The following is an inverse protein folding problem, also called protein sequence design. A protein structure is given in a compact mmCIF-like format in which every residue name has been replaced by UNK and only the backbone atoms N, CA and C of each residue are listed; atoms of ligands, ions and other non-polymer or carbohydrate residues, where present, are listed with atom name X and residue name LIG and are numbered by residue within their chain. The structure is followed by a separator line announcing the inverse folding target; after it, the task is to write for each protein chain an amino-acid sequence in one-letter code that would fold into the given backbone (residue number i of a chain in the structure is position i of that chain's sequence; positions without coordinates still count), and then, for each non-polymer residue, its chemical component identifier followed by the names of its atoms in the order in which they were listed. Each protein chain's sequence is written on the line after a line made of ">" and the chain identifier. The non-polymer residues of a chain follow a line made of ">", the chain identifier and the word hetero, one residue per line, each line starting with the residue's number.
data_IF_626404821667
#
_entry.id   IF_626404821667
#
_cell.length_a   1.000
_cell.length_b   1.000
_cell.length_c   1.000
_cell.angle_alpha   90.00
_cell.angle_beta   90.00
_cell.angle_gamma   90.00
#
_symmetry.space_group_name_H-M   'P 1'
#
loop_
_entity.id
_entity.type
_entity.pdbx_description
1 polymer ?
#
# COMPACT_ATOMS: atom_id res chain seq x y z
N UNK A 1 -1.36 -6.05 4.15
CA UNK A 1 -1.49 -6.70 3.13
C UNK A 1 -1.70 -8.54 2.65
N UNK A 2 -2.59 -8.84 3.58
CA UNK A 2 -3.61 -10.26 3.31
C UNK A 2 -4.84 -9.84 2.24
N UNK A 3 -5.52 -8.47 2.32
CA UNK A 3 -6.51 -8.08 1.39
C UNK A 3 -6.22 -8.14 0.32
N UNK A 4 -5.20 -6.47 0.17
CA UNK A 4 -4.85 -6.16 -0.81
C UNK A 4 -4.41 -6.87 -1.91
N UNK A 5 -3.16 -7.62 -1.32
CA UNK A 5 -2.11 -8.22 -2.02
C UNK A 5 -2.27 -9.71 -2.11
N UNK A 6 -2.71 -10.26 -1.03
CA UNK A 6 -3.40 -11.49 -0.98
C UNK A 6 -4.44 -12.27 -2.09
N UNK A 7 -5.78 -10.82 -2.15
CA UNK A 7 -7.04 -11.16 -2.76
C UNK A 7 -7.47 -10.27 -4.17
N UNK A 8 -7.16 -9.05 -3.59
CA UNK A 8 -7.74 -7.67 -4.22
C UNK A 8 -6.85 -7.62 -5.78
N UNK A 9 -5.56 -7.76 -5.57
CA UNK A 9 -4.55 -7.82 -6.41
C UNK A 9 -4.78 -9.01 -7.64
N UNK A 10 -4.55 -9.87 -6.60
CA UNK A 10 -4.77 -11.40 -7.82
C UNK A 10 -5.72 -11.60 -8.50
N UNK A 11 -6.95 -11.11 -7.92
CA UNK A 11 -8.39 -10.92 -8.62
C UNK A 11 -8.39 -9.97 -9.88
N UNK A 12 -8.05 -8.72 -9.63
CA UNK A 12 -7.69 -7.48 -10.40
C UNK A 12 -6.63 -8.02 -11.66
N UNK A 13 -5.36 -8.54 -11.48
CA UNK A 13 -4.36 -9.07 -12.21
C UNK A 13 -5.09 -9.96 -13.03
N UNK A 14 -5.49 -10.86 -12.41
CA UNK A 14 -6.31 -12.23 -13.66
C UNK A 14 -7.40 -11.28 -14.70
N UNK A 15 -8.08 -10.25 -14.03
CA UNK A 15 -9.33 -10.20 -15.30
C UNK A 15 -8.90 -8.80 -16.09
N UNK A 16 -7.67 -8.20 -15.63
CA UNK A 16 -7.28 -7.06 -16.32
C UNK A 16 -6.05 -7.11 -16.63
N UNK A 17 -5.12 -8.08 -16.35
CA UNK A 17 -3.65 -8.09 -16.56
C UNK A 17 -2.81 -7.34 -15.38
N UNK A 18 -1.58 -7.73 -15.28
CA UNK A 18 -0.99 -7.41 -14.04
C UNK A 18 -0.63 -6.32 -13.13
N UNK A 19 -0.46 -4.76 -14.74
CA UNK A 19 -0.19 -3.75 -14.63
C UNK A 19 -1.03 -3.23 -13.98
N UNK A 20 -2.41 -3.30 -14.65
CA UNK A 20 -3.66 -2.80 -14.80
C UNK A 20 -4.32 -2.98 -12.60
N UNK A 21 -3.85 -4.77 -12.73
CA UNK A 21 -4.40 -4.84 -11.24
C UNK A 21 -3.38 -4.17 -10.39
N UNK A 22 -2.20 -3.94 -10.19
CA UNK A 22 -1.51 -3.16 -9.72
C UNK A 22 -1.68 -1.83 -9.25
N UNK A 23 -2.32 -1.35 -10.15
CA UNK A 23 -2.41 0.23 -10.33
C UNK A 23 -3.99 0.18 -9.85
N UNK A 24 -5.11 -0.46 -10.36
CA UNK A 24 -6.50 -1.00 -9.63
C UNK A 24 -6.16 -0.76 -8.25
N UNK A 25 -5.67 -1.75 -7.92
CA UNK A 25 -5.29 -2.17 -6.25
C UNK A 25 -4.95 -0.68 -5.39
N UNK A 26 -3.51 -0.38 -5.64
CA UNK A 26 -3.51 0.96 -5.10
C UNK A 26 -3.83 2.17 -5.55
N UNK A 27 -4.82 2.17 -6.48
CA UNK A 27 -5.55 3.46 -6.64
C UNK A 27 -6.80 3.27 -5.37
N UNK A 28 -6.91 1.82 -5.26
CA UNK A 28 -8.19 1.53 -4.03
C UNK A 28 -7.96 1.57 -2.55
N UNK A 29 -6.46 1.10 -2.46
CA UNK A 29 -5.85 1.55 -1.44
C UNK A 29 -5.21 2.90 -0.51
N UNK A 30 -4.82 3.73 -1.87
CA UNK A 30 -4.89 5.18 -1.24
C UNK A 30 -6.11 5.88 -1.02
N UNK A 31 -7.26 5.73 -1.95
CA UNK A 31 -8.34 6.63 -2.06
C UNK A 31 -9.07 6.17 -0.38
N UNK A 32 -8.61 4.99 0.03
CA UNK A 32 -9.43 4.71 1.32
C UNK A 32 -8.50 5.36 2.51
N UNK A 33 -7.52 5.94 2.62
CA UNK A 33 -6.56 6.63 3.20
C UNK A 33 -6.79 7.95 3.19
N UNK A 34 -7.50 8.15 1.97
CA UNK A 34 -8.28 9.31 2.18
C UNK A 34 -9.14 10.41 3.09
N UNK A 35 -10.04 9.63 3.71
CA UNK A 35 -10.54 10.64 5.23
C UNK A 35 -9.71 10.29 6.54
N UNK A 36 -8.62 9.98 6.80
CA UNK A 36 -7.54 10.02 7.35
C UNK A 36 -6.86 11.61 7.62
N UNK A 37 -6.98 11.63 6.19
CA UNK A 37 -5.63 13.31 5.73
C UNK A 37 -6.82 14.07 5.56
N UNK A 38 -8.10 14.33 5.81
CA UNK A 38 -8.99 15.20 5.36
C UNK A 38 -9.22 15.67 3.64
N UNK A 39 -9.09 14.08 3.23
CA UNK A 39 -8.95 14.54 1.43
C UNK A 39 -7.84 15.17 0.85
N UNK A 40 -6.88 15.64 1.82
CA UNK A 40 -5.52 15.98 0.83
C UNK A 40 -5.05 15.33 0.11
N UNK A 41 -5.09 15.45 -1.73
CA UNK A 41 -4.93 14.56 -2.54
C UNK A 41 -3.44 14.10 -2.41
N UNK A 42 -2.21 14.78 -2.29
CA UNK A 42 -1.02 14.61 -1.48
C UNK A 42 -1.00 13.67 -1.03
N UNK A 43 -1.45 12.98 -0.16
CA UNK A 43 -1.52 11.79 0.80
C UNK A 43 -1.76 10.90 0.41
N UNK A 44 -2.86 10.88 -0.43
CA UNK A 44 -3.49 10.05 -1.62
C UNK A 44 -2.75 9.45 -2.67
N UNK A 45 -1.79 10.57 -3.26
CA UNK A 45 -1.39 10.00 -4.63
C UNK A 45 0.36 9.37 -3.78
N UNK A 46 0.54 9.90 -2.10
CA UNK A 46 1.52 9.24 -2.27
C UNK A 46 1.85 8.06 -1.34
N UNK A 47 0.47 7.86 -0.80
CA UNK A 47 0.05 6.25 -0.47
C UNK A 47 -0.46 5.28 -1.60
N UNK A 48 -1.32 5.88 -2.75
CA UNK A 48 -0.94 5.04 -4.04
C UNK A 48 0.25 4.49 -4.73
N UNK A 49 0.93 5.58 -4.28
CA UNK A 49 2.54 5.56 -4.84
C UNK A 49 3.23 4.13 -4.37
N UNK A 50 3.24 4.38 -3.01
CA UNK A 50 4.24 3.38 -2.20
C UNK A 50 3.11 1.78 -2.25
N UNK A 51 1.39 2.27 -2.73
CA UNK A 51 0.95 0.76 -3.17
C UNK A 51 1.25 0.27 -4.35
N UNK A 52 2.09 1.09 -5.62
CA UNK A 52 1.97 0.37 -6.31
C UNK A 52 3.40 -0.09 -6.41
N UNK A 53 4.43 0.39 -5.76
CA UNK A 53 5.39 -0.31 -5.16
C UNK A 53 5.68 -1.85 -4.86
N UNK A 54 4.70 -1.90 -3.59
CA UNK A 54 4.13 -2.99 -3.26
C UNK A 54 3.82 -4.30 -4.03
N UNK A 55 2.84 -3.69 -4.72
CA UNK A 55 2.08 -4.64 -5.58
C UNK A 55 2.66 -5.07 -6.73
N UNK A 56 4.29 -4.06 -7.53
CA UNK A 56 5.39 -4.30 -7.68
C UNK A 56 6.29 -5.77 -7.15
N UNK A 57 6.38 -5.50 -5.75
CA UNK A 57 7.01 -6.68 -5.26
C UNK A 57 6.44 -7.38 -4.94
N UNK A 58 5.34 -7.56 -4.69
CA UNK A 58 4.37 -8.85 -4.70
C UNK A 58 4.13 -9.27 -5.93
N UNK A 59 4.22 -8.98 -7.41
CA UNK A 59 4.09 -9.57 -8.48
C UNK A 59 5.40 -10.26 -9.06
N UNK A 60 6.31 -10.17 -8.49
CA UNK A 60 7.60 -10.55 -9.10
C UNK A 60 7.89 -11.54 -7.85
N UNK A 61 7.85 -11.13 -6.93
CA UNK A 61 8.27 -12.05 -5.27
C UNK A 61 6.95 -13.44 -5.33
N UNK A 62 6.08 -13.50 -6.06
CA UNK A 62 5.04 -14.36 -5.80
C UNK A 62 4.60 -14.29 -4.68
N UNK A 63 4.49 -13.81 -3.67
CA UNK A 63 4.74 -13.97 -2.11
C UNK A 63 3.93 -12.34 -1.34
N UNK A 64 3.01 -12.74 -0.48
CA UNK A 64 2.99 -11.10 0.34
C UNK A 64 4.14 -11.29 1.55
N UNK A 65 4.80 -12.06 1.54
CA UNK A 65 5.65 -11.83 2.91
C UNK A 65 6.68 -10.86 2.97
N UNK A 66 6.71 -10.70 1.79
CA UNK A 66 8.00 -9.45 1.64
C UNK A 66 7.40 -8.03 1.25
N UNK A 67 5.49 -7.82 1.16
CA UNK A 67 5.25 -6.86 0.97
C UNK A 67 4.84 -6.72 2.50
N UNK A 68 4.41 -7.59 3.00
CA UNK A 68 4.11 -7.18 4.57
C UNK A 68 5.03 -6.60 5.50
N UNK A 69 6.05 -7.70 5.41
CA UNK A 69 7.14 -7.03 6.10
C UNK A 69 7.76 -5.83 5.93
N UNK A 70 7.73 -5.27 4.16
CA UNK A 70 8.22 -3.85 4.00
C UNK A 70 7.06 -2.89 4.27
N UNK A 71 5.48 -3.42 4.25
CA UNK A 71 4.78 -2.31 4.84
C UNK A 71 4.72 -1.82 6.33
N UNK A 72 4.56 -3.48 6.84
CA UNK A 72 5.14 -3.04 8.85
C UNK A 72 6.32 -2.48 8.52
N UNK A 73 7.46 -2.03 8.39
CA UNK A 73 8.78 -1.49 8.28
C UNK A 73 8.46 -0.13 7.92
N UNK A 74 7.39 0.37 7.30
CA UNK A 74 7.41 1.62 6.83
C UNK A 74 6.55 2.33 7.72
N UNK A 75 5.09 1.58 8.02
CA UNK A 75 4.20 2.11 9.46
C UNK A 75 4.99 2.33 10.56
N UNK A 76 5.52 1.45 10.92
CA UNK A 76 6.65 1.61 12.06
C UNK A 76 7.73 2.84 12.35
N UNK A 77 8.61 3.25 11.27
CA UNK A 77 8.95 4.40 11.27
C UNK A 77 8.38 5.59 11.54
N UNK A 78 6.80 5.68 10.91
CA UNK A 78 5.98 6.75 11.22
C UNK A 78 5.54 6.46 12.73
N UNK A 79 5.22 5.26 13.46
CA UNK A 79 5.03 5.25 15.10
C UNK A 79 6.03 5.51 15.52
N UNK A 80 7.38 4.91 15.34
CA UNK A 80 8.83 5.60 15.77
C UNK A 80 8.61 7.14 16.21
N UNK A 81 8.62 7.48 14.92
CA UNK A 81 8.93 9.13 14.59
C UNK A 81 7.44 9.84 15.22
N UNK A 82 6.38 9.23 16.14
CA UNK A 82 5.46 9.68 16.40
C UNK A 82 5.93 9.82 18.05
N UNK A 83 6.18 8.74 17.92
CA UNK A 83 6.61 8.19 19.73
C UNK A 83 7.74 9.35 20.41
N UNK A 84 9.13 9.70 19.29
CA UNK A 84 9.58 10.71 19.58
C UNK A 84 9.36 12.13 19.88
N UNK A 85 8.37 12.81 18.82
CA UNK A 85 7.91 13.79 18.55
C UNK A 85 7.06 14.35 19.72
N UNK A 86 6.20 13.08 20.65
CA UNK A 86 5.19 13.23 21.60
C UNK A 86 6.50 13.25 22.69
N UNK A 87 7.32 12.87 23.08
CA UNK A 87 8.09 13.13 24.38
C UNK A 87 9.23 14.11 24.25
N UNK A 88 9.62 15.56 23.19
CA UNK A 88 9.98 15.99 23.33
C UNK A 88 8.83 17.46 23.32
#
# INVERSE_FOLDING_TARGET
>A
ELLFRGFIQPLFSRTFGVALGIVLTAALFGCLHGPEYSWAWQYVVAITTVGIVLGWIRAWANSIIPTAVMHGCYNAIFVVALAITKHV
#
